data_IF_833605332405
#
_entry.id   IF_833605332405
#
_cell.length_a   1.000
_cell.length_b   1.000
_cell.length_c   1.000
_cell.angle_alpha   90.00
_cell.angle_beta   90.00
_cell.angle_gamma   90.00
#
_symmetry.space_group_name_H-M   'P 1'
#
loop_
_entity.id
_entity.type
_entity.pdbx_description
1 polymer ?
#
# COMPACT_ATOMS: atom_id res chain seq x y z
N UNK A 1 5.77 24.04 -4.46
CA UNK A 1 7.59 24.16 -3.86
C UNK A 1 7.64 24.88 -2.38
N UNK A 2 7.64 26.19 -2.87
CA UNK A 2 7.53 27.03 -2.04
C UNK A 2 6.77 27.39 -0.71
N UNK A 3 5.29 26.58 -1.07
CA UNK A 3 3.98 26.28 -0.45
C UNK A 3 4.55 25.27 0.58
N UNK A 4 5.09 24.17 -0.22
CA UNK A 4 5.84 22.67 1.42
C UNK A 4 6.84 23.66 2.00
N UNK A 5 7.97 24.35 1.55
CA UNK A 5 8.44 24.98 2.26
C UNK A 5 8.61 25.85 3.53
N UNK A 6 7.54 26.66 3.58
CA UNK A 6 6.84 27.33 4.23
C UNK A 6 6.19 26.69 5.54
N UNK A 7 5.86 25.47 5.19
CA UNK A 7 5.52 24.11 6.14
C UNK A 7 6.45 23.84 7.19
N UNK A 8 7.39 23.99 6.78
CA UNK A 8 8.90 23.92 7.93
C UNK A 8 9.16 25.06 8.77
N UNK A 9 8.72 25.92 8.44
CA UNK A 9 9.34 27.08 8.86
C UNK A 9 8.84 27.38 10.18
N UNK A 10 7.30 27.15 10.33
CA UNK A 10 7.20 27.06 11.62
C UNK A 10 6.97 26.20 12.88
N UNK A 11 8.03 25.02 12.67
CA UNK A 11 8.81 24.23 13.69
C UNK A 11 7.67 23.34 13.86
N UNK A 12 6.43 23.33 13.51
CA UNK A 12 5.19 22.62 13.63
C UNK A 12 5.24 21.52 13.71
N UNK A 13 5.12 20.57 14.65
CA UNK A 13 5.35 19.11 14.66
C UNK A 13 4.23 18.39 15.45
N UNK A 14 3.32 17.37 14.45
CA UNK A 14 2.94 16.49 15.36
C UNK A 14 3.28 14.79 15.48
N UNK A 15 3.13 14.20 16.35
CA UNK A 15 3.20 13.07 16.78
C UNK A 15 1.99 12.54 15.79
N UNK A 16 2.35 11.32 15.15
CA UNK A 16 1.92 10.57 14.17
C UNK A 16 2.40 8.69 14.83
N UNK A 17 1.69 7.70 14.51
CA UNK A 17 1.48 6.86 14.92
C UNK A 17 2.71 6.02 13.75
N UNK A 18 2.96 4.82 14.34
CA UNK A 18 3.92 3.78 13.00
C UNK A 18 3.15 2.75 13.24
N UNK A 19 3.70 2.02 12.09
CA UNK A 19 3.31 0.22 12.07
C UNK A 19 4.38 -0.45 12.47
N UNK A 20 4.66 -1.41 13.09
CA UNK A 20 5.42 -2.00 13.59
C UNK A 20 4.92 -3.53 12.83
N UNK A 21 5.95 -4.22 11.86
CA UNK A 21 5.39 -5.28 11.27
C UNK A 21 6.90 -6.55 11.97
N UNK A 22 6.31 -7.98 11.80
CA UNK A 22 7.54 -8.83 11.91
C UNK A 22 7.57 -9.57 10.82
N UNK A 23 8.61 -10.07 10.39
CA UNK A 23 8.63 -11.36 9.37
C UNK A 23 10.00 -12.11 9.28
N UNK A 24 9.85 -13.51 9.30
CA UNK A 24 10.98 -14.38 9.01
C UNK A 24 11.74 -13.64 10.39
N UNK A 25 11.14 -13.50 11.88
CA UNK A 25 12.43 -13.16 12.76
C UNK A 25 12.58 -11.87 12.97
N UNK A 26 12.20 -11.16 11.60
CA UNK A 26 12.79 -9.64 11.50
C UNK A 26 11.75 -8.83 12.08
N UNK A 27 11.76 -7.59 12.19
CA UNK A 27 11.27 -6.10 12.77
C UNK A 27 11.44 -5.30 11.68
N UNK A 28 10.38 -4.94 11.37
CA UNK A 28 10.57 -4.04 10.51
C UNK A 28 9.63 -2.68 10.85
N UNK A 29 9.18 -1.56 10.33
CA UNK A 29 8.48 0.15 10.19
C UNK A 29 8.02 0.19 9.09
N UNK A 30 7.06 0.65 9.41
CA UNK A 30 6.05 1.37 8.07
C UNK A 30 5.40 2.60 8.59
N UNK A 31 5.33 3.75 8.06
CA UNK A 31 4.80 5.18 8.09
C UNK A 31 3.32 5.16 7.65
N UNK A 32 3.08 4.42 6.52
CA UNK A 32 1.78 5.15 5.91
C UNK A 32 1.26 3.72 5.63
N UNK A 33 1.96 2.73 4.87
CA UNK A 33 1.04 1.26 4.92
C UNK A 33 2.09 0.14 4.75
N UNK A 34 1.13 -1.23 4.74
CA UNK A 34 2.32 -2.53 4.39
C UNK A 34 0.89 -2.82 3.55
N UNK A 35 1.20 -3.25 2.39
CA UNK A 35 0.67 -4.13 1.65
C UNK A 35 0.82 -5.22 1.37
N UNK A 36 0.09 -6.65 1.06
CA UNK A 36 0.28 -8.17 0.90
C UNK A 36 -0.61 -8.20 -0.56
N UNK A 37 -0.06 -8.85 -1.91
CA UNK A 37 -1.19 -9.54 -2.65
C UNK A 37 -0.36 -9.05 -4.20
N UNK A 38 -1.57 -8.80 -5.04
CA UNK A 38 -1.56 -8.39 -6.30
C UNK A 38 -0.60 -6.99 -6.29
N UNK A 39 -0.73 -6.24 -5.18
CA UNK A 39 -0.60 -4.95 -5.55
C UNK A 39 1.14 -4.72 -5.00
N UNK A 40 1.53 -5.64 -3.95
CA UNK A 40 3.08 -6.13 -3.93
C UNK A 40 4.38 -6.21 -5.00
N UNK A 41 3.54 -7.43 -5.42
CA UNK A 41 3.76 -7.74 -6.94
C UNK A 41 4.02 -6.35 -8.23
N UNK A 42 3.04 -6.10 -8.37
CA UNK A 42 2.79 -4.86 -8.55
C UNK A 42 4.32 -4.24 -8.53
N UNK A 43 4.25 -3.18 -7.29
CA UNK A 43 5.06 -3.14 -7.13
C UNK A 43 7.07 -3.08 -7.02
N UNK A 44 7.23 -4.86 -6.61
CA UNK A 44 8.07 -5.00 -7.03
C UNK A 44 8.07 -5.30 -8.97
N UNK A 45 7.69 -5.60 -9.31
CA UNK A 45 7.45 -5.59 -10.69
C UNK A 45 8.21 -4.13 -11.60
N UNK A 46 7.37 -3.46 -11.24
CA UNK A 46 7.33 -1.65 -11.50
C UNK A 46 8.85 -1.13 -11.20
N UNK A 47 9.38 -1.63 -9.70
CA UNK A 47 10.80 -1.00 -9.17
C UNK A 47 11.73 -2.16 -9.70
N UNK A 48 11.40 -2.96 -10.11
CA UNK A 48 12.70 -3.82 -11.13
C UNK A 48 12.95 -3.65 -12.36
N UNK A 49 11.68 -3.23 -13.19
CA UNK A 49 11.51 -2.98 -14.42
C UNK A 49 12.63 -1.92 -15.03
N UNK A 50 13.77 -2.40 -16.56
CA UNK A 50 14.33 -1.66 -17.11
C UNK A 50 13.67 -0.43 -17.81
N UNK A 51 12.14 0.05 -17.72
CA UNK A 51 11.12 0.31 -18.37
C UNK A 51 11.03 1.68 -17.61
N UNK A 52 11.30 1.37 -16.34
CA UNK A 52 10.94 2.56 -15.24
C UNK A 52 12.14 3.85 -16.03
N UNK A 53 13.62 3.61 -16.64
CA UNK A 53 14.19 4.59 -17.12
C UNK A 53 13.50 5.03 -18.69
N UNK A 54 13.00 4.54 -19.27
CA UNK A 54 12.49 4.86 -20.64
C UNK A 54 11.26 5.75 -20.39
N UNK A 55 10.69 5.47 -19.29
CA UNK A 55 9.27 6.14 -19.24
C UNK A 55 9.32 7.21 -18.56
N UNK A 56 10.31 7.28 -17.54
CA UNK A 56 10.70 8.67 -16.45
C UNK A 56 11.29 9.22 -17.86
N UNK A 57 11.72 9.47 -19.22
CA UNK A 57 12.11 10.09 -19.77
C UNK A 57 11.00 10.75 -20.82
N UNK A 58 9.88 9.65 -20.60
CA UNK A 58 8.64 10.45 -21.70
C UNK A 58 7.38 10.95 -20.44
N UNK A 59 7.69 11.06 -19.37
CA UNK A 59 7.03 11.29 -18.24
C UNK A 59 6.19 10.83 -18.23
N UNK A 60 5.64 9.59 -18.51
CA UNK A 60 4.44 8.71 -18.67
C UNK A 60 5.17 7.42 -17.53
N UNK A 61 5.49 7.88 -16.48
CA UNK A 61 5.78 6.91 -15.42
C UNK A 61 4.03 6.30 -14.51
N UNK A 62 2.91 6.90 -15.01
CA UNK A 62 1.70 6.47 -14.34
C UNK A 62 1.14 5.50 -15.26
N UNK A 63 1.38 5.28 -16.84
CA UNK A 63 1.20 4.27 -17.51
C UNK A 63 1.60 3.01 -17.64
N UNK A 64 3.30 2.71 -16.95
CA UNK A 64 3.73 1.62 -16.63
C UNK A 64 3.16 0.85 -15.46
N UNK A 65 2.64 1.82 -14.57
CA UNK A 65 1.86 0.87 -13.38
C UNK A 65 0.58 0.25 -13.90
N UNK A 66 -0.44 0.86 -14.83
CA UNK A 66 -1.53 0.69 -15.43
C UNK A 66 -1.15 -0.39 -16.17
N UNK A 67 -0.38 -0.88 -17.07
CA UNK A 67 0.12 -2.01 -17.63
C UNK A 67 0.82 -3.02 -17.05
N UNK A 68 1.54 -2.80 -16.03
CA UNK A 68 1.45 -3.81 -14.84
C UNK A 68 0.22 -4.44 -13.84
N UNK A 69 -0.54 -3.53 -13.97
CA UNK A 69 -1.28 -3.90 -13.08
C UNK A 69 -2.57 -4.62 -13.87
N UNK A 70 -2.84 -4.22 -15.42
CA UNK A 70 -3.89 -5.27 -15.72
C UNK A 70 -3.26 -6.76 -16.30
N UNK A 71 -1.54 -6.44 -16.60
CA UNK A 71 -0.87 -7.43 -16.61
C UNK A 71 -1.49 -8.59 -15.57
N UNK A 72 -0.72 -7.87 -14.34
CA UNK A 72 -1.22 -9.22 -13.51
C UNK A 72 -3.01 -9.20 -12.71
N UNK A 73 -3.65 -7.78 -13.00
CA UNK A 73 -4.76 -8.56 -12.86
C UNK A 73 -5.26 -10.00 -12.98
N UNK A 74 -4.85 -10.45 -14.80
CA UNK A 74 -5.09 -11.59 -15.27
C UNK A 74 -4.09 -12.75 -14.70
N UNK A 75 -3.15 -12.30 -14.75
CA UNK A 75 -2.22 -13.47 -14.23
C UNK A 75 -1.98 -14.20 -12.64
N UNK A 76 -2.31 -13.11 -11.85
CA UNK A 76 -1.93 -13.41 -10.27
C UNK A 76 -3.06 -14.51 -10.00
N UNK A 77 -2.59 -15.35 -8.89
CA UNK A 77 -3.17 -15.75 -8.74
C UNK A 77 -4.25 -15.82 -6.91
N UNK A 78 -5.31 -14.66 -6.64
CA UNK A 78 -5.64 -15.26 -5.75
C UNK A 78 -5.50 -16.08 -4.45
N UNK A 79 -5.44 -16.58 -3.26
CA UNK A 79 -4.98 -17.39 -2.26
C UNK A 79 -6.18 -16.76 -1.24
N UNK A 80 -6.21 -18.73 -0.47
CA UNK A 80 -6.99 -18.10 0.97
C UNK A 80 -5.60 -17.57 1.74
N UNK A 81 -6.40 -16.55 2.51
CA UNK A 81 -5.43 -16.14 3.47
C UNK A 81 -6.47 -16.39 5.21
N UNK A 82 -6.00 -16.17 6.19
CA UNK A 82 -6.41 -16.45 7.38
C UNK A 82 -5.80 -14.58 7.91
N UNK A 83 -6.64 -14.07 8.67
CA UNK A 83 -6.31 -12.52 9.35
C UNK A 83 -6.44 -13.02 10.29
N UNK A 84 -6.13 -12.40 11.83
CA UNK A 84 -6.66 -12.31 12.56
C UNK A 84 -6.42 -10.93 13.63
N UNK A 85 -7.64 -9.88 13.71
CA UNK A 85 -7.43 -8.64 13.80
C UNK A 85 -8.25 -8.30 15.90
N UNK A 86 -7.44 -8.32 16.00
CA UNK A 86 -8.08 -8.17 17.62
C UNK A 86 -8.03 -9.31 18.17
N UNK A 87 -7.91 -10.01 18.30
CA UNK A 87 -8.42 -11.65 18.57
C UNK A 87 -9.70 -12.45 17.63
N UNK A 88 -9.85 -11.62 16.60
CA UNK A 88 -11.02 -12.08 15.90
C UNK A 88 -10.58 -13.03 14.82
N UNK A 89 -10.60 -14.17 14.31
CA UNK A 89 -10.42 -14.68 12.99
C UNK A 89 -11.32 -14.47 12.24
N UNK A 90 -10.82 -14.07 11.13
CA UNK A 90 -11.30 -14.02 9.67
C UNK A 90 -10.97 -14.95 8.77
N UNK A 91 -11.34 -15.69 7.90
CA UNK A 91 -10.97 -16.34 6.69
C UNK A 91 -11.56 -15.97 5.63
N UNK A 92 -10.66 -15.66 4.64
CA UNK A 92 -10.54 -14.64 3.50
C UNK A 92 -10.98 -16.23 2.38
N UNK A 93 -10.96 -16.10 1.31
CA UNK A 93 -11.14 -16.67 -0.08
C UNK A 93 -10.98 -15.98 -1.12
N UNK A 94 -9.98 -16.08 -1.90
CA UNK A 94 -9.50 -15.35 -3.57
C UNK A 94 -9.02 -14.31 -3.17
N UNK A 95 -8.51 -14.31 -2.23
CA UNK A 95 -7.76 -12.38 -1.41
C UNK A 95 -6.73 -12.39 -2.60
N UNK A 96 -7.50 -10.85 -3.02
CA UNK A 96 -6.40 -10.17 -4.16
C UNK A 96 -5.09 -9.23 -3.36
N UNK A 97 -5.92 -8.52 -2.55
CA UNK A 97 -4.84 -8.22 -1.96
C UNK A 97 -5.01 -7.31 -0.20
N UNK A 98 -4.22 -7.21 0.62
CA UNK A 98 -4.83 -6.66 1.70
C UNK A 98 -3.74 -5.60 1.41
N UNK A 99 -4.14 -4.42 2.15
CA UNK A 99 -3.60 -3.45 2.68
C UNK A 99 -3.82 -3.01 4.48
N UNK A 100 -2.83 -3.11 5.37
CA UNK A 100 -3.08 -2.14 6.44
C UNK A 100 -2.18 -0.57 6.46
N UNK A 101 -3.09 0.25 6.47
CA UNK A 101 -3.05 1.20 6.58
C UNK A 101 -3.31 2.45 7.49
N UNK A 102 -1.89 3.26 7.81
CA UNK A 102 -2.15 4.40 9.13
C UNK A 102 -2.58 5.53 8.74
N UNK A 103 -2.71 5.84 7.17
CA UNK A 103 -2.91 6.78 6.52
C UNK A 103 -4.27 6.92 5.39
N UNK A 104 -4.78 8.11 5.23
CA UNK A 104 -5.74 7.52 3.95
C UNK A 104 -5.33 7.49 2.54
N UNK A 105 -4.28 7.77 2.28
CA UNK A 105 -3.75 7.60 1.01
C UNK A 105 -2.45 6.83 0.63
N UNK A 106 -2.93 6.72 -0.85
CA UNK A 106 -1.65 5.41 -1.12
C UNK A 106 -1.45 5.81 -2.59
N UNK A 107 -0.28 5.11 -2.83
CA UNK A 107 0.12 4.87 -4.53
C UNK A 107 -0.55 5.99 -5.45
N UNK A 108 0.26 7.04 -5.05
CA UNK A 108 -0.09 8.41 -5.81
C UNK A 108 -1.26 9.16 -5.56
N UNK A 109 -1.96 9.21 -4.57
CA UNK A 109 -2.76 10.34 -4.07
C UNK A 109 -4.35 9.19 -4.17
N UNK A 110 -4.12 8.06 -4.55
CA UNK A 110 -5.34 7.39 -4.16
C UNK A 110 -5.81 6.72 -2.47
N UNK A 111 -7.41 7.47 -2.17
CA UNK A 111 -7.55 7.64 -1.11
C UNK A 111 -8.61 6.70 -0.99
N UNK A 112 -8.01 5.51 -0.40
CA UNK A 112 -8.79 4.18 -0.49
C UNK A 112 -9.10 3.83 1.60
N UNK A 113 -8.20 4.35 2.39
CA UNK A 113 -8.46 4.15 3.72
C UNK A 113 -9.05 5.03 4.00
N UNK A 114 -9.99 5.98 3.74
CA UNK A 114 -10.90 7.21 4.10
C UNK A 114 -10.58 7.41 5.35
N UNK A 115 -11.02 6.14 6.20
CA UNK A 115 -11.31 5.92 7.84
C UNK A 115 -9.79 5.86 8.21
N UNK A 116 -9.07 6.40 7.85
CA UNK A 116 -7.33 6.43 8.75
C UNK A 116 -6.96 7.49 9.48
N UNK A 117 -6.36 7.23 10.72
CA UNK A 117 -6.61 8.87 11.23
C UNK A 117 -4.66 8.31 11.41
N UNK A 118 -3.69 9.39 11.53
CA UNK A 118 -2.55 9.50 11.73
C UNK A 118 -2.07 8.94 13.10
N UNK A 119 -3.14 9.73 14.06
CA UNK A 119 -2.93 9.95 15.44
C UNK A 119 -3.61 9.07 16.49
N UNK A 120 -4.29 8.24 16.18
CA UNK A 120 -5.73 7.04 16.90
C UNK A 120 -5.39 6.49 17.19
N UNK A 121 -4.02 5.63 17.39
CA UNK A 121 -3.43 4.54 17.51
C UNK A 121 -4.35 3.22 17.20
N UNK A 122 -4.35 3.24 15.75
CA UNK A 122 -5.20 2.16 15.37
C UNK A 122 -4.51 2.13 13.81
N UNK A 123 -4.44 0.81 13.30
CA UNK A 123 -4.43 0.48 12.33
C UNK A 123 -5.53 0.54 11.45
N UNK A 124 -6.11 0.78 10.01
CA UNK A 124 -7.14 -0.08 9.31
C UNK A 124 -6.93 -0.60 8.31
N UNK A 125 -7.60 -2.07 8.34
CA UNK A 125 -6.95 -3.22 7.54
C UNK A 125 -7.96 -3.21 6.22
N UNK A 126 -7.79 -2.89 4.89
CA UNK A 126 -8.56 -3.27 3.68
C UNK A 126 -8.37 -4.75 3.18
N UNK A 127 -9.71 -5.30 3.04
CA UNK A 127 -8.78 -6.74 2.37
C UNK A 127 -9.63 -6.49 0.75
N UNK A 128 -9.22 -7.10 -0.23
CA UNK A 128 -10.55 -6.86 -1.35
C UNK A 128 -9.81 -8.38 -1.96
N UNK A 129 -10.98 -9.35 -1.94
CA UNK A 129 -11.03 -10.89 -2.09
C UNK A 129 -12.51 -11.09 -2.49
N UNK A 130 -12.93 -12.55 -3.20
CA UNK A 130 -13.64 -12.87 -3.38
C UNK A 130 -14.64 -11.95 -4.75
N UNK A 131 -13.63 -11.38 -5.33
CA UNK A 131 -13.68 -10.83 -6.87
C UNK A 131 -13.04 -11.82 -7.96
N UNK A 132 -14.34 -12.64 -8.76
CA UNK A 132 -14.53 -13.02 -9.85
C UNK A 132 -14.25 -12.43 -11.15
N UNK A 133 -13.14 -12.60 -12.08
CA UNK A 133 -12.67 -11.64 -12.99
C UNK A 133 -13.51 -12.12 -14.54
#
# INVERSE_FOLDING_TARGET
MEEALSLFQDNAFNVIDIGQFETNGKVGYFVNSLGMGIDAEISDEANRSPLKKWFDFVRAGKLIYLFIFIKKLFSYKPSCMELIIDGNRHLLKKVWFIVIANQPYFAGGMKISTMSKVDDGRLNVNAVHDITL
#
